data_IF_276702830669
#
_entry.id   IF_276702830669
#
_cell.length_a   1.000
_cell.length_b   1.000
_cell.length_c   1.000
_cell.angle_alpha   90.00
_cell.angle_beta   90.00
_cell.angle_gamma   90.00
#
_symmetry.space_group_name_H-M   'P 1'
#
loop_
_entity.id
_entity.type
_entity.pdbx_description
1 polymer ?
#
# COMPACT_ATOMS: atom_id res chain seq x y z
N UNK A 1 21.38 -40.16 -8.90
CA UNK A 1 20.32 -39.77 -9.56
C UNK A 1 19.18 -39.86 -8.89
N UNK A 2 19.18 -39.18 -7.89
CA UNK A 2 18.25 -39.53 -6.61
C UNK A 2 16.83 -38.98 -6.49
N UNK A 3 15.83 -38.80 -6.75
CA UNK A 3 14.55 -37.88 -6.36
C UNK A 3 14.32 -38.05 -5.33
N UNK A 4 14.96 -36.65 -4.89
CA UNK A 4 14.24 -36.15 -3.63
C UNK A 4 12.58 -35.91 -3.38
N UNK A 5 12.55 -36.62 -2.53
CA UNK A 5 10.91 -36.97 -2.61
C UNK A 5 10.32 -35.84 -1.42
N UNK A 6 9.24 -35.63 -2.12
CA UNK A 6 8.26 -34.53 -2.08
C UNK A 6 7.53 -35.17 -0.55
N UNK A 7 7.50 -36.01 0.08
CA UNK A 7 6.44 -36.96 0.85
C UNK A 7 6.64 -35.73 2.44
N UNK A 8 8.07 -36.06 2.47
CA UNK A 8 8.30 -35.44 4.14
C UNK A 8 7.95 -33.58 4.28
N UNK A 9 7.93 -32.90 3.65
CA UNK A 9 6.56 -31.54 3.76
C UNK A 9 5.27 -31.69 3.91
N UNK A 10 4.38 -32.47 3.91
CA UNK A 10 3.16 -32.57 3.99
C UNK A 10 3.21 -32.94 5.31
N UNK A 11 4.58 -33.77 6.41
CA UNK A 11 4.43 -33.96 7.68
C UNK A 11 4.27 -33.20 8.84
N UNK A 12 5.14 -31.64 8.25
CA UNK A 12 5.34 -30.91 9.69
C UNK A 12 4.23 -29.93 9.49
N UNK A 13 3.26 -29.52 8.62
CA UNK A 13 2.20 -28.65 8.95
C UNK A 13 0.90 -29.29 9.13
N UNK A 14 0.70 -30.51 8.69
CA UNK A 14 -0.33 -31.95 9.20
C UNK A 14 -0.10 -31.75 11.18
N UNK A 15 0.94 -31.95 11.22
CA UNK A 15 0.99 -32.52 12.91
C UNK A 15 1.31 -31.61 13.91
N UNK A 16 0.57 -30.34 13.66
CA UNK A 16 0.11 -29.26 14.59
C UNK A 16 -0.94 -30.06 15.24
N UNK A 17 -0.85 -30.76 16.30
CA UNK A 17 -2.03 -31.30 17.41
C UNK A 17 -3.20 -29.88 17.70
N UNK A 18 -3.78 -29.71 16.92
CA UNK A 18 -4.93 -28.57 16.90
C UNK A 18 -5.90 -28.85 18.40
N UNK A 19 -5.44 -29.60 19.46
CA UNK A 19 -6.05 -29.86 20.52
C UNK A 19 -6.12 -28.59 21.48
N UNK A 20 -5.75 -27.12 20.83
CA UNK A 20 -6.03 -26.11 22.37
C UNK A 20 -6.81 -25.18 21.44
N UNK A 21 -7.93 -24.39 22.29
CA UNK A 21 -8.43 -23.07 21.75
C UNK A 21 -8.01 -22.41 21.14
N UNK A 22 -7.93 -22.28 19.90
CA UNK A 22 -7.28 -21.08 18.89
C UNK A 22 -8.19 -19.71 19.01
N UNK A 23 -7.55 -18.73 18.88
CA UNK A 23 -7.75 -17.40 18.94
C UNK A 23 -7.19 -16.43 18.17
N UNK A 24 -7.52 -15.34 17.87
CA UNK A 24 -6.99 -14.29 17.84
C UNK A 24 -6.27 -13.63 18.57
N UNK A 25 -5.21 -13.52 17.82
CA UNK A 25 -3.62 -12.68 19.04
C UNK A 25 -4.41 -11.25 19.68
N UNK A 26 -3.99 -11.15 20.91
CA UNK A 26 -4.78 -10.02 21.49
C UNK A 26 -4.76 -8.53 20.82
N UNK A 27 -4.24 -8.47 20.27
CA UNK A 27 -3.48 -7.13 19.36
C UNK A 27 -4.55 -6.99 17.90
N UNK A 28 -5.41 -8.24 17.32
CA UNK A 28 -6.08 -8.30 16.35
C UNK A 28 -7.01 -7.83 16.58
N UNK A 29 -7.75 -7.06 16.01
CA UNK A 29 -9.01 -6.07 15.31
C UNK A 29 -9.60 -6.57 14.40
N UNK A 30 -11.20 -6.76 14.07
CA UNK A 30 -11.67 -7.41 13.10
C UNK A 30 -12.03 -5.66 12.63
N UNK A 31 -12.03 -5.28 11.81
CA UNK A 31 -11.76 -4.02 10.82
C UNK A 31 -13.34 -3.48 10.34
N UNK A 32 -13.59 -4.65 9.58
CA UNK A 32 -14.26 -4.78 8.31
C UNK A 32 -14.65 -5.75 7.67
N UNK A 33 -16.34 -6.04 7.26
CA UNK A 33 -16.64 -7.25 6.87
C UNK A 33 -17.22 -7.19 5.87
N UNK A 34 -16.85 -7.42 4.41
CA UNK A 34 -17.80 -7.08 2.71
C UNK A 34 -17.69 -8.17 2.09
N UNK A 35 -18.17 -8.18 0.95
CA UNK A 35 -17.96 -8.93 -0.19
C UNK A 35 -17.11 -9.41 -0.24
N UNK A 36 -16.14 -9.03 -0.15
CA UNK A 36 -14.74 -9.72 -0.48
C UNK A 36 -14.02 -10.42 1.00
N UNK A 37 -14.47 -9.79 1.99
CA UNK A 37 -13.43 -10.95 3.11
C UNK A 37 -13.95 -10.00 4.65
N UNK A 38 -13.04 -10.49 5.01
CA UNK A 38 -12.70 -9.82 6.38
C UNK A 38 -11.38 -9.50 6.34
N UNK A 39 -11.51 -7.84 7.25
CA UNK A 39 -10.17 -7.04 7.29
C UNK A 39 -9.50 -7.27 8.79
N UNK A 40 -8.85 -7.85 8.83
CA UNK A 40 -8.09 -7.57 10.52
C UNK A 40 -7.20 -6.42 10.07
N UNK A 41 -6.80 -5.93 11.45
CA UNK A 41 -5.96 -4.89 11.65
C UNK A 41 -5.03 -5.69 13.12
N UNK A 42 -3.78 -5.48 13.10
CA UNK A 42 -3.07 -5.92 13.91
C UNK A 42 -2.20 -4.29 14.94
N UNK A 43 -2.61 -3.70 16.17
CA UNK A 43 -2.20 -2.92 17.14
C UNK A 43 -0.98 -2.72 16.97
N UNK A 44 -0.34 -3.61 17.29
CA UNK A 44 1.20 -4.11 17.71
C UNK A 44 1.94 -3.68 16.49
N UNK A 45 1.94 -4.23 15.54
CA UNK A 45 2.44 -4.07 14.36
C UNK A 45 2.05 -2.90 12.84
N UNK A 46 0.33 -1.98 13.79
CA UNK A 46 -0.15 -1.20 12.36
C UNK A 46 0.01 -1.91 10.88
N UNK A 47 -0.15 -3.45 11.19
CA UNK A 47 -0.40 -3.98 9.64
C UNK A 47 -1.96 -4.60 9.60
N UNK A 48 -2.42 -4.06 8.20
CA UNK A 48 -3.51 -4.70 7.94
C UNK A 48 -3.79 -6.49 7.22
N UNK A 49 -4.55 -7.32 7.57
CA UNK A 49 -4.95 -8.27 6.36
C UNK A 49 -6.09 -8.61 6.31
N UNK A 50 -6.01 -8.22 4.51
CA UNK A 50 -7.50 -9.32 4.05
C UNK A 50 -7.43 -10.25 4.12
N UNK A 51 -8.50 -11.05 4.42
CA UNK A 51 -8.84 -12.32 4.55
C UNK A 51 -9.87 -12.64 3.09
N UNK A 52 -9.88 -13.35 2.47
CA UNK A 52 -11.08 -14.02 1.31
C UNK A 52 -12.59 -14.17 1.92
N UNK A 53 -13.73 -14.53 0.99
CA UNK A 53 -14.56 -14.23 1.88
C UNK A 53 -15.08 -15.78 2.69
N UNK A 54 -14.22 -16.88 2.20
CA UNK A 54 -14.69 -17.98 3.16
C UNK A 54 -14.10 -17.55 4.86
N UNK A 55 -13.68 -16.57 4.83
CA UNK A 55 -12.79 -16.32 6.61
C UNK A 55 -14.47 -15.58 7.23
N UNK A 56 -15.04 -15.29 6.34
CA UNK A 56 -16.38 -14.33 7.51
C UNK A 56 -16.94 -15.21 8.11
N UNK A 57 -16.93 -16.55 8.09
CA UNK A 57 -17.79 -17.72 8.78
C UNK A 57 -16.57 -18.00 9.60
N UNK A 58 -15.92 -18.19 9.86
CA UNK A 58 -14.74 -18.60 10.51
C UNK A 58 -14.14 -17.86 11.58
N UNK A 59 -14.33 -16.38 11.03
CA UNK A 59 -13.48 -15.53 11.90
C UNK A 59 -14.05 -15.06 13.45
N UNK A 60 -15.74 -14.83 13.07
CA UNK A 60 -16.55 -14.80 14.52
C UNK A 60 -16.24 -15.86 15.52
N UNK A 61 -16.22 -17.36 15.45
CA UNK A 61 -16.20 -18.14 16.02
C UNK A 61 -14.56 -18.18 16.76
N UNK A 62 -12.97 -17.92 15.90
CA UNK A 62 -11.61 -17.60 16.55
C UNK A 62 -12.13 -16.70 17.57
N UNK A 63 -12.66 -15.56 17.37
CA UNK A 63 -12.95 -14.43 18.53
C UNK A 63 -13.52 -15.00 19.99
N UNK A 64 -14.11 -16.02 19.87
CA UNK A 64 -14.65 -16.48 20.81
C UNK A 64 -13.81 -17.77 21.48
N UNK A 65 -12.55 -18.22 20.90
CA UNK A 65 -11.71 -19.12 21.47
C UNK A 65 -12.64 -20.94 21.30
N UNK A 66 -12.31 -20.95 20.22
CA UNK A 66 -12.50 -22.32 19.04
C UNK A 66 -11.82 -23.52 19.31
N UNK A 67 -12.23 -24.71 19.39
CA UNK A 67 -11.34 -25.74 19.29
C UNK A 67 -11.10 -26.30 17.55
N UNK A 68 -10.08 -26.54 16.75
CA UNK A 68 -10.27 -26.94 15.54
C UNK A 68 -11.39 -27.85 15.06
N UNK A 69 -11.48 -28.59 16.18
CA UNK A 69 -12.27 -30.01 15.63
C UNK A 69 -13.93 -29.30 15.85
N UNK A 70 -14.23 -28.43 16.94
CA UNK A 70 -15.77 -27.91 17.03
C UNK A 70 -15.71 -26.90 15.57
N UNK A 71 -14.86 -26.66 15.51
CA UNK A 71 -14.91 -25.70 14.06
C UNK A 71 -15.10 -26.63 13.07
N UNK A 72 -14.34 -27.46 12.80
CA UNK A 72 -14.41 -28.87 11.66
C UNK A 72 -15.78 -29.25 12.13
N UNK A 73 -16.51 -29.52 12.87
CA UNK A 73 -17.42 -30.17 12.70
C UNK A 73 -18.90 -29.14 12.61
N UNK A 74 -18.86 -27.78 12.80
CA UNK A 74 -19.52 -26.86 12.42
C UNK A 74 -19.96 -26.39 10.77
N UNK A 75 -18.74 -26.82 10.32
CA UNK A 75 -18.44 -26.58 9.13
C UNK A 75 -19.18 -27.94 8.03
N UNK A 76 -18.96 -29.03 8.91
CA UNK A 76 -19.17 -30.38 8.14
C UNK A 76 -20.76 -30.05 8.43
N UNK A 77 -21.29 -29.86 9.48
CA UNK A 77 -23.05 -29.67 9.72
C UNK A 77 -23.61 -28.75 8.90
N UNK A 78 -22.81 -27.83 8.96
CA UNK A 78 -23.18 -26.47 8.27
C UNK A 78 -23.51 -26.61 6.69
N UNK A 79 -22.50 -27.36 6.09
CA UNK A 79 -22.00 -27.20 4.45
C UNK A 79 -22.11 -28.70 3.89
N UNK A 80 -23.18 -30.13 4.83
CA UNK A 80 -22.78 -30.87 4.53
C UNK A 80 -21.85 -31.66 3.95
N UNK A 81 -20.61 -31.90 4.45
CA UNK A 81 -19.27 -32.17 3.49
C UNK A 81 -18.81 -33.14 4.67
N UNK A 82 -18.18 -33.70 4.63
CA UNK A 82 -17.71 -34.96 5.06
C UNK A 82 -16.77 -34.16 6.26
N UNK A 83 -16.77 -34.79 7.61
CA UNK A 83 -15.75 -33.83 8.90
C UNK A 83 -14.25 -34.36 8.02
N UNK A 84 -13.70 -34.91 7.69
CA UNK A 84 -12.41 -35.16 7.15
C UNK A 84 -12.11 -34.15 6.33
N UNK A 85 -13.00 -33.87 5.30
CA UNK A 85 -12.51 -32.70 4.16
C UNK A 85 -12.80 -31.62 5.18
N UNK A 86 -13.80 -30.97 6.28
CA UNK A 86 -14.02 -29.98 6.99
C UNK A 86 -12.75 -29.99 7.45
N UNK A 87 -12.05 -30.61 8.41
CA UNK A 87 -11.05 -30.29 9.64
C UNK A 87 -9.63 -30.24 8.20
N UNK A 88 -9.58 -31.02 6.87
CA UNK A 88 -8.16 -30.54 5.88
C UNK A 88 -8.61 -28.64 5.44
N UNK A 89 -9.80 -28.61 5.67
CA UNK A 89 -9.90 -27.06 5.36
C UNK A 89 -9.75 -26.21 6.29
N UNK A 90 -10.56 -26.87 7.77
CA UNK A 90 -10.16 -25.75 8.71
C UNK A 90 -8.59 -25.64 9.11
N UNK A 91 -7.71 -26.43 9.13
CA UNK A 91 -6.49 -27.07 8.95
C UNK A 91 -6.25 -26.06 8.36
N UNK A 92 -6.21 -26.15 7.06
CA UNK A 92 -5.36 -24.97 5.90
C UNK A 92 -5.48 -23.50 6.01
N UNK A 93 -6.82 -23.41 7.04
CA UNK A 93 -7.12 -22.27 6.80
C UNK A 93 -6.39 -21.29 8.54
N UNK A 94 -6.47 -22.09 9.54
CA UNK A 94 -5.89 -21.68 10.24
C UNK A 94 -4.28 -21.42 10.21
N UNK A 95 -3.62 -22.47 9.68
CA UNK A 95 -2.08 -22.09 9.25
C UNK A 95 -1.76 -21.40 8.30
N UNK A 96 -2.95 -20.96 7.57
CA UNK A 96 -2.74 -19.65 6.73
C UNK A 96 -2.45 -18.68 7.78
N UNK A 97 -3.48 -18.77 8.96
CA UNK A 97 -3.49 -17.50 9.96
C UNK A 97 -2.15 -17.67 10.52
N UNK A 98 -2.19 -18.49 10.69
CA UNK A 98 -0.69 -18.58 11.62
C UNK A 98 0.75 -18.27 11.38
N UNK A 99 0.64 -18.45 9.53
CA UNK A 99 1.53 -17.95 9.00
C UNK A 99 1.76 -16.12 8.76
N UNK A 100 0.46 -15.61 9.09
CA UNK A 100 0.18 -14.56 9.04
C UNK A 100 0.64 -14.04 10.53
N UNK A 101 0.77 -14.77 11.35
CA UNK A 101 1.07 -14.08 12.98
C UNK A 101 -0.33 -13.67 13.41
N UNK A 102 -1.29 -13.97 13.06
CA UNK A 102 -2.87 -13.45 13.75
C UNK A 102 -3.24 -13.88 14.39
N UNK A 103 -2.89 -15.07 14.54
CA UNK A 103 -3.36 -16.52 15.95
C UNK A 103 -2.21 -16.20 16.77
N UNK A 104 -3.02 -16.44 18.16
CA UNK A 104 -2.49 -16.83 19.65
C UNK A 104 -1.44 -17.81 19.35
N UNK A 105 -0.84 -18.58 18.59
CA UNK A 105 -0.02 -19.59 18.24
C UNK A 105 1.65 -19.02 17.14
N UNK A 106 2.35 -19.19 18.03
CA UNK A 106 3.49 -18.76 17.48
C UNK A 106 3.00 -18.87 15.98
N UNK A 107 3.72 -18.18 14.95
CA UNK A 107 4.31 -18.38 13.39
C UNK A 107 5.45 -19.52 13.07
N UNK A 108 4.60 -20.30 11.98
CA UNK A 108 5.25 -20.96 11.74
C UNK A 108 6.87 -20.43 11.10
N UNK A 109 8.06 -21.11 11.72
CA UNK A 109 9.24 -20.46 10.71
C UNK A 109 9.31 -20.09 9.48
N UNK A 110 9.46 -19.60 8.63
CA UNK A 110 9.32 -18.87 7.23
C UNK A 110 10.48 -20.15 6.11
N UNK A 111 10.43 -21.00 5.19
CA UNK A 111 11.84 -21.05 4.55
C UNK A 111 12.37 -20.08 4.28
N UNK A 112 13.49 -20.22 3.74
CA UNK A 112 14.06 -18.99 3.27
C UNK A 112 13.59 -17.83 2.16
N UNK A 113 12.95 -19.01 1.54
CA UNK A 113 12.73 -18.01 0.16
C UNK A 113 11.25 -17.36 0.74
N UNK A 114 10.23 -17.79 1.17
CA UNK A 114 9.42 -16.83 1.95
C UNK A 114 10.52 -15.55 3.09
N UNK A 115 11.48 -16.00 3.75
CA UNK A 115 12.22 -14.71 4.54
C UNK A 115 12.55 -13.89 2.87
N UNK A 116 13.06 -14.32 2.13
CA UNK A 116 13.85 -13.81 0.71
C UNK A 116 12.65 -12.77 0.52
N UNK A 117 11.66 -13.33 0.10
CA UNK A 117 10.22 -12.77 -0.28
C UNK A 117 9.75 -11.57 0.18
N UNK A 118 9.87 -11.90 1.96
CA UNK A 118 9.35 -10.85 2.68
C UNK A 118 10.23 -9.87 2.51
N UNK A 119 11.88 -9.76 2.35
CA UNK A 119 12.71 -8.90 2.43
C UNK A 119 12.60 -7.93 1.18
N UNK A 120 12.34 -8.79 0.12
CA UNK A 120 12.33 -7.67 -1.27
C UNK A 120 11.15 -7.03 -1.57
N UNK A 121 9.75 -7.51 -0.84
CA UNK A 121 8.46 -7.15 -0.53
C UNK A 121 8.57 -6.15 0.80
N UNK A 122 8.96 -5.68 1.37
CA UNK A 122 9.01 -5.35 2.16
C UNK A 122 10.10 -3.90 1.76
N UNK A 123 10.00 -2.33 1.52
CA UNK A 123 11.35 -1.68 1.80
C UNK A 123 10.98 -0.77 3.15
N UNK A 124 12.17 -1.58 3.26
CA UNK A 124 12.50 -0.32 4.70
C UNK A 124 12.21 1.27 5.24
N UNK A 125 11.36 1.54 5.68
CA UNK A 125 11.04 2.85 6.07
C UNK A 125 10.40 3.05 7.53
N UNK A 126 11.70 3.19 8.38
CA UNK A 126 11.82 3.39 9.67
C UNK A 126 10.84 4.63 9.49
N UNK A 127 9.87 5.04 10.80
CA UNK A 127 9.14 5.98 11.04
C UNK A 127 9.53 6.75 12.08
N UNK A 128 10.00 7.97 12.30
CA UNK A 128 9.63 8.65 13.59
C UNK A 128 8.15 9.56 13.59
N UNK A 129 7.34 8.83 14.87
CA UNK A 129 5.75 9.06 14.84
C UNK A 129 5.98 10.76 15.74
N UNK A 130 5.48 11.93 14.73
CA UNK A 130 5.55 13.10 15.52
C UNK A 130 4.19 13.36 16.18
N UNK A 131 3.41 12.92 15.89
CA UNK A 131 1.57 12.75 16.35
C UNK A 131 1.15 11.68 16.20
N UNK A 132 0.20 11.29 17.55
CA UNK A 132 -0.38 10.18 17.35
C UNK A 132 -1.86 10.50 18.16
N UNK A 133 -2.60 10.38 17.00
CA UNK A 133 -4.10 10.19 17.81
C UNK A 133 -4.77 8.87 18.57
N UNK A 134 -4.64 8.29 19.44
CA UNK A 134 -5.10 7.37 20.75
C UNK A 134 -6.81 7.63 20.76
N UNK A 135 -7.40 7.92 19.69
CA UNK A 135 -8.63 7.82 19.73
C UNK A 135 -9.44 6.51 19.24
N UNK A 136 -10.22 5.82 20.23
CA UNK A 136 -10.92 4.40 19.34
C UNK A 136 -11.16 4.70 17.99
N UNK A 137 -10.74 3.62 17.29
CA UNK A 137 -11.27 3.37 15.50
C UNK A 137 -12.75 3.47 15.90
N UNK A 138 -12.83 5.03 15.00
CA UNK A 138 -14.28 5.01 14.70
C UNK A 138 -14.60 4.76 13.27
N UNK A 139 -15.59 4.26 12.94
CA UNK A 139 -16.02 3.92 11.66
C UNK A 139 -16.15 5.00 11.21
N UNK A 140 -15.84 4.87 9.93
CA UNK A 140 -15.45 6.09 8.59
C UNK A 140 -17.11 6.24 8.53
N UNK A 141 -17.59 7.18 8.38
CA UNK A 141 -19.02 8.16 8.15
C UNK A 141 -19.15 8.47 6.50
N UNK A 142 -19.66 7.17 5.78
CA UNK A 142 -19.86 6.73 4.01
C UNK A 142 -20.71 8.48 3.83
N UNK A 143 -20.32 8.82 2.89
CA UNK A 143 -21.04 10.42 2.53
C UNK A 143 -21.68 9.89 1.32
N UNK A 144 -23.18 10.49 1.56
CA UNK A 144 -23.98 9.75 0.42
C UNK A 144 -23.06 10.36 -1.08
N UNK A 145 -23.71 9.61 -2.03
CA UNK A 145 -23.18 9.71 -3.24
C UNK A 145 -23.55 10.85 -3.83
N UNK A 146 -22.40 12.03 -4.43
CA UNK A 146 -22.94 13.41 -4.99
C UNK A 146 -23.89 13.32 -6.07
N UNK A 147 -24.77 13.85 -6.42
CA UNK A 147 -25.69 13.60 -7.33
C UNK A 147 -24.81 13.54 -8.77
N UNK A 148 -25.08 12.58 -9.78
CA UNK A 148 -24.58 12.35 -10.52
C UNK A 148 -23.96 13.47 -11.79
N UNK A 149 -25.14 14.65 -12.03
CA UNK A 149 -24.61 15.50 -12.74
C UNK A 149 -23.48 16.64 -11.98
N UNK A 150 -23.41 16.64 -10.49
CA UNK A 150 -22.65 17.59 -9.57
C UNK A 150 -21.24 16.55 -9.84
N UNK A 151 -20.89 15.50 -10.17
CA UNK A 151 -20.03 14.45 -9.77
C UNK A 151 -19.23 14.59 -10.89
N UNK A 152 -19.95 14.33 -12.39
CA UNK A 152 -19.45 14.55 -13.48
C UNK A 152 -19.13 16.24 -13.90
N UNK A 153 -19.41 16.94 -13.16
CA UNK A 153 -19.21 18.23 -13.48
C UNK A 153 -17.76 18.35 -12.78
N UNK A 154 -17.58 18.31 -11.22
CA UNK A 154 -16.66 18.06 -10.43
C UNK A 154 -15.52 17.37 -11.33
N UNK A 155 -15.54 16.34 -11.55
CA UNK A 155 -14.66 15.43 -12.57
C UNK A 155 -14.10 15.70 -13.39
N UNK A 156 -15.28 16.89 -14.64
CA UNK A 156 -14.59 17.29 -15.50
C UNK A 156 -13.61 18.65 -15.21
N UNK A 157 -14.41 19.08 -13.96
CA UNK A 157 -13.22 20.47 -13.79
C UNK A 157 -12.36 19.76 -13.06
N UNK A 158 -12.08 19.08 -12.57
CA UNK A 158 -10.98 18.41 -12.06
C UNK A 158 -9.76 18.11 -13.22
N UNK A 159 -10.06 17.09 -14.29
CA UNK A 159 -9.77 17.04 -15.49
C UNK A 159 -9.14 17.98 -16.19
N UNK A 160 -10.12 19.39 -16.07
CA UNK A 160 -9.13 20.35 -17.06
C UNK A 160 -8.53 21.01 -16.43
N UNK A 161 -8.52 21.12 -15.03
CA UNK A 161 -7.09 21.54 -14.06
C UNK A 161 -5.71 20.71 -14.34
N UNK A 162 -6.43 19.53 -13.50
CA UNK A 162 -5.40 18.34 -14.16
C UNK A 162 -4.29 18.77 -15.55
N UNK A 163 -5.06 18.77 -16.43
CA UNK A 163 -4.80 19.01 -18.07
C UNK A 163 -3.94 20.02 -18.15
N UNK A 164 -4.55 20.71 -17.44
CA UNK A 164 -3.83 22.73 -18.26
C UNK A 164 -2.50 22.59 -17.08
N UNK A 165 -2.65 22.06 -15.96
CA UNK A 165 -1.20 21.91 -14.78
C UNK A 165 -0.53 21.42 -15.56
N UNK A 166 -0.31 19.84 -15.93
CA UNK A 166 0.26 19.38 -17.30
C UNK A 166 0.95 20.06 -18.03
N UNK A 167 -0.01 20.29 -18.16
CA UNK A 167 0.34 21.66 -19.78
C UNK A 167 1.44 22.66 -19.81
N UNK A 168 0.81 23.25 -18.63
CA UNK A 168 2.01 24.70 -17.96
C UNK A 168 2.80 23.84 -17.40
N UNK A 169 3.50 23.21 -17.08
CA UNK A 169 4.79 22.73 -16.17
C UNK A 169 5.29 21.98 -17.10
N UNK A 170 4.91 20.96 -18.23
CA UNK A 170 5.25 20.49 -19.21
C UNK A 170 6.05 22.17 -20.64
N UNK A 171 5.17 22.81 -20.53
CA UNK A 171 5.79 23.72 -21.36
C UNK A 171 7.05 24.84 -20.85
N UNK A 172 6.99 24.88 -19.42
CA UNK A 172 7.94 25.47 -18.88
C UNK A 172 9.20 24.96 -18.57
N UNK A 173 9.01 23.25 -18.77
CA UNK A 173 10.39 22.65 -18.61
C UNK A 173 10.89 22.44 -20.40
N UNK A 174 9.84 22.65 -20.77
CA UNK A 174 10.53 22.26 -22.41
C UNK A 174 11.12 23.48 -23.29
N UNK A 175 10.34 24.62 -22.83
CA UNK A 175 10.76 26.04 -23.51
C UNK A 175 12.20 26.12 -22.86
N UNK A 176 12.73 25.77 -21.62
CA UNK A 176 14.42 25.67 -20.99
C UNK A 176 14.54 27.56 -20.39
N UNK A 177 13.19 27.37 -19.99
CA UNK A 177 12.80 28.82 -18.89
C UNK A 177 14.23 29.35 -17.86
N UNK A 178 15.00 28.02 -17.50
CA UNK A 178 15.95 27.98 -16.82
C UNK A 178 17.21 27.43 -17.15
N UNK A 179 18.01 27.82 -18.46
CA UNK A 179 19.53 27.66 -18.28
C UNK A 179 20.34 28.97 -17.73
N UNK A 180 19.23 29.92 -16.84
CA UNK A 180 20.21 30.56 -16.01
C UNK A 180 20.57 29.95 -14.70
N UNK A 181 21.92 29.74 -14.44
CA UNK A 181 22.20 29.40 -13.43
C UNK A 181 21.32 29.83 -11.68
N UNK A 182 20.82 28.74 -11.01
CA UNK A 182 20.08 29.30 -10.04
C UNK A 182 20.63 30.14 -9.17
N UNK A 183 21.95 30.52 -9.20
CA UNK A 183 22.94 30.67 -7.96
C UNK A 183 22.46 30.84 -6.59
N UNK A 184 22.28 32.06 -5.88
CA UNK A 184 21.69 31.81 -4.51
C UNK A 184 20.33 31.25 -4.42
N UNK A 185 19.28 31.28 -5.52
CA UNK A 185 17.91 30.79 -4.90
C UNK A 185 18.29 29.40 -5.09
N UNK A 186 18.93 28.64 -5.65
CA UNK A 186 19.63 27.16 -5.74
C UNK A 186 18.96 26.90 -4.21
N UNK A 187 19.50 27.83 -3.05
CA UNK A 187 19.21 27.15 -1.95
C UNK A 187 17.84 27.39 -1.43
N UNK A 188 17.04 27.69 -2.07
CA UNK A 188 15.76 27.37 -1.71
C UNK A 188 14.76 26.44 -2.07
N UNK A 189 15.25 25.98 -3.25
CA UNK A 189 14.42 24.35 -4.17
C UNK A 189 14.39 23.59 -3.05
N UNK A 190 15.14 23.09 -2.07
CA UNK A 190 14.94 22.12 -1.22
C UNK A 190 13.58 22.31 -0.32
N UNK A 191 14.13 23.37 0.43
CA UNK A 191 12.99 24.06 1.18
C UNK A 191 11.52 23.86 0.61
N UNK A 192 11.05 24.35 -0.50
CA UNK A 192 10.41 24.56 -1.30
C UNK A 192 9.86 23.29 -1.26
N UNK A 193 10.62 22.16 -1.90
CA UNK A 193 10.04 20.77 -2.15
C UNK A 193 9.93 20.28 -0.72
N UNK A 194 10.76 20.60 0.24
CA UNK A 194 9.88 20.19 1.58
C UNK A 194 8.53 20.59 2.29
N UNK A 195 8.48 21.65 1.83
CA UNK A 195 7.12 22.54 2.21
C UNK A 195 6.02 21.77 1.23
N UNK A 196 6.35 21.73 0.25
CA UNK A 196 5.27 20.76 -0.83
C UNK A 196 5.39 19.62 -0.31
N UNK A 197 5.89 18.51 -0.04
CA UNK A 197 5.82 17.17 0.67
C UNK A 197 4.70 17.19 1.71
N UNK A 198 4.92 18.46 2.23
CA UNK A 198 4.18 18.62 4.38
C UNK A 198 2.55 18.84 2.97
N UNK A 199 2.13 19.54 2.16
CA UNK A 199 1.05 20.17 1.82
C UNK A 199 0.84 18.51 0.79
N UNK A 200 1.15 17.60 -0.43
CA UNK A 200 1.27 16.07 -0.11
C UNK A 200 0.34 15.84 0.94
N UNK A 201 1.05 15.10 2.00
CA UNK A 201 0.69 14.94 3.00
C UNK A 201 -0.89 15.62 3.90
N UNK A 202 -0.75 16.79 3.44
CA UNK A 202 -1.78 17.79 3.72
C UNK A 202 -3.18 16.99 3.03
N UNK A 203 -2.99 17.23 1.79
CA UNK A 203 -3.91 16.59 0.57
C UNK A 203 -4.38 15.30 1.36
N UNK A 204 -3.53 14.41 1.30
CA UNK A 204 -3.78 12.81 2.12
C UNK A 204 -5.23 13.10 3.61
N UNK A 205 -4.19 13.63 4.38
CA UNK A 205 -5.02 13.97 5.91
C UNK A 205 -6.78 14.78 5.31
N UNK A 206 -6.45 15.79 4.75
CA UNK A 206 -7.82 16.43 3.99
C UNK A 206 -9.59 15.52 3.52
N UNK A 207 -8.48 14.89 2.94
CA UNK A 207 -9.18 13.38 2.00
C UNK A 207 -9.58 12.54 2.92
N UNK A 208 -8.80 12.40 4.08
CA UNK A 208 -8.84 11.12 4.93
C UNK A 208 -10.35 11.39 6.22
N UNK A 209 -9.74 13.05 6.64
CA UNK A 209 -11.25 13.95 6.94
C UNK A 209 -12.29 14.10 6.23
N UNK A 210 -12.27 14.49 4.91
CA UNK A 210 -13.46 14.40 4.46
C UNK A 210 -14.39 12.98 4.29
N UNK A 211 -14.03 11.76 4.23
CA UNK A 211 -14.53 10.63 4.59
C UNK A 211 -14.65 10.37 5.56
N UNK A 212 -14.25 10.86 6.86
CA UNK A 212 -14.25 10.93 7.69
C UNK A 212 -13.60 9.16 8.68
N UNK A 213 -12.06 9.42 7.78
CA UNK A 213 -11.46 8.39 8.03
C UNK A 213 -10.39 9.13 9.15
N UNK A 214 -9.94 8.49 10.77
CA UNK A 214 -9.29 8.98 11.43
C UNK A 214 -7.88 8.59 10.89
N UNK A 215 -7.32 9.88 11.34
CA UNK A 215 -5.42 9.79 10.87
C UNK A 215 -5.12 9.37 12.17
N UNK A 216 -4.12 8.08 12.31
CA UNK A 216 -3.44 7.95 14.02
C UNK A 216 -2.51 8.40 13.67
N UNK A 217 -1.48 8.34 13.05
CA UNK A 217 -0.06 9.04 13.14
C UNK A 217 0.18 10.06 11.79
N UNK A 218 1.13 10.74 12.22
CA UNK A 218 1.43 12.04 11.11
C UNK A 218 3.29 12.28 11.97
N UNK A 219 4.41 11.81 10.93
CA UNK A 219 5.52 11.77 11.39
C UNK A 219 6.02 11.91 10.08
N UNK A 220 7.55 11.93 10.40
CA UNK A 220 8.60 11.61 9.28
C UNK A 220 9.07 10.25 9.10
N UNK A 221 8.92 9.20 7.74
CA UNK A 221 9.63 8.25 7.67
C UNK A 221 10.40 8.76 6.81
N UNK A 222 12.00 7.34 6.81
CA UNK A 222 13.26 7.68 6.03
C UNK A 222 13.00 6.92 4.85
N UNK A 223 12.83 6.87 3.47
CA UNK A 223 13.13 6.21 2.22
C UNK A 223 14.45 5.74 2.61
N UNK A 224 14.57 4.42 2.35
CA UNK A 224 15.66 3.79 2.13
C UNK A 224 16.34 3.84 3.35
N UNK A 225 15.86 4.27 4.69
CA UNK A 225 16.91 4.56 5.55
C UNK A 225 17.17 6.16 5.94
N UNK A 226 17.28 6.59 4.54
CA UNK A 226 18.25 7.84 4.66
C UNK A 226 17.64 9.55 4.62
N UNK A 227 16.84 9.22 3.29
CA UNK A 227 15.47 10.28 2.83
C UNK A 227 14.13 10.82 3.77
N UNK A 228 14.45 11.57 4.38
CA UNK A 228 12.84 12.01 5.17
C UNK A 228 12.19 12.99 4.09
N UNK A 229 10.84 11.61 4.60
CA UNK A 229 9.37 12.27 3.96
C UNK A 229 8.16 12.36 4.99
N UNK A 230 7.66 13.19 4.94
CA UNK A 230 6.80 13.74 6.09
C UNK A 230 5.79 12.57 5.29
N UNK A 231 4.84 11.75 6.31
CA UNK A 231 3.81 10.95 6.29
C UNK A 231 2.16 10.75 7.37
N UNK A 232 1.70 10.73 6.40
CA UNK A 232 0.11 10.57 6.89
C UNK A 232 -0.35 9.21 7.30
N UNK A 233 -0.65 8.28 8.31
CA UNK A 233 -1.34 7.18 8.21
C UNK A 233 -2.28 7.17 7.99
N UNK A 234 -2.84 6.77 6.93
CA UNK A 234 -3.87 6.52 5.93
C UNK A 234 -4.62 5.22 6.31
N UNK A 235 -3.96 4.48 6.51
CA UNK A 235 -4.22 2.66 6.99
C UNK A 235 -5.74 2.48 7.29
N UNK A 236 -6.41 3.63 7.93
CA UNK A 236 -8.01 3.22 8.44
C UNK A 236 -8.84 3.43 7.39
N UNK A 237 -8.31 4.05 6.10
CA UNK A 237 -8.94 4.41 4.77
C UNK A 237 -9.29 3.34 4.18
N UNK A 238 -8.87 2.01 4.23
CA UNK A 238 -8.70 0.81 4.30
C UNK A 238 -10.07 0.22 4.46
N UNK A 239 -10.44 0.50 5.59
CA UNK A 239 -11.98 0.54 6.37
C UNK A 239 -13.36 1.26 5.58
N UNK A 240 -13.20 1.81 4.31
CA UNK A 240 -14.20 2.32 3.58
C UNK A 240 -14.71 1.50 2.58
N UNK A 241 -16.01 1.29 2.58
CA UNK A 241 -16.62 0.72 2.04
C UNK A 241 -16.84 0.48 0.42
N UNK A 242 -16.48 1.82 -0.04
CA UNK A 242 -16.14 2.19 -1.76
C UNK A 242 -14.85 2.41 -1.97
N UNK A 243 -14.64 1.78 -3.13
CA UNK A 243 -13.70 1.77 -3.80
C UNK A 243 -13.07 2.92 -4.45
N UNK A 244 -14.11 3.84 -4.93
CA UNK A 244 -13.84 4.88 -5.34
C UNK A 244 -13.30 6.06 -4.16
N UNK A 245 -13.92 6.12 -2.70
CA UNK A 245 -13.56 7.15 -1.44
C UNK A 245 -12.12 6.60 -1.74
N UNK A 246 -11.76 5.05 -1.60
CA UNK A 246 -10.39 5.12 -1.47
C UNK A 246 -9.38 5.44 -2.31
N UNK A 247 -9.72 5.52 -3.38
CA UNK A 247 -8.65 5.82 -4.23
C UNK A 247 -8.97 7.43 -4.57
N UNK A 248 -9.73 8.17 -3.72
CA UNK A 248 -10.01 9.44 -3.83
C UNK A 248 -8.91 9.77 -2.97
N UNK A 249 -8.44 9.06 -1.91
CA UNK A 249 -7.88 9.77 -0.53
C UNK A 249 -6.64 8.95 -1.46
N UNK A 250 -6.10 7.99 -2.17
CA UNK A 250 -4.85 7.70 -2.28
C UNK A 250 -4.58 9.24 -3.79
N UNK A 251 -5.32 9.19 -3.89
CA UNK A 251 -4.95 10.23 -5.32
C UNK A 251 -4.56 11.61 -5.19
N UNK A 252 -4.93 12.13 -3.58
CA UNK A 252 -5.10 13.46 -2.93
C UNK A 252 -4.12 13.91 -3.22
N UNK A 253 -2.93 12.88 -2.62
CA UNK A 253 -1.53 13.72 -2.69
C UNK A 253 -1.14 13.92 -4.35
N UNK A 254 -1.05 13.04 -5.29
CA UNK A 254 -0.74 13.49 -6.56
C UNK A 254 -1.75 14.70 -7.39
N UNK A 255 -2.97 14.27 -6.63
CA UNK A 255 -2.98 15.77 -7.10
C UNK A 255 -2.82 17.22 -7.27
N UNK A 256 -2.57 17.21 -5.71
CA UNK A 256 -1.62 18.24 -4.95
C UNK A 256 -0.16 18.55 -6.15
N UNK A 257 0.53 17.54 -5.85
CA UNK A 257 1.57 17.35 -6.87
C UNK A 257 1.43 17.98 -8.17
N UNK A 258 0.68 17.68 -9.17
CA UNK A 258 0.08 18.00 -10.56
C UNK A 258 -0.04 19.53 -10.68
N UNK A 259 -0.74 19.74 -9.57
CA UNK A 259 -1.60 21.04 -9.77
C UNK A 259 -0.05 22.25 -9.23
N UNK A 260 0.30 21.77 -8.12
CA UNK A 260 1.76 22.65 -8.04
C UNK A 260 2.65 22.85 -8.98
N UNK A 261 2.80 21.78 -9.56
CA UNK A 261 3.50 22.35 -10.66
C UNK A 261 3.05 22.42 -11.98
N UNK A 262 2.15 22.24 -12.06
CA UNK A 262 1.62 23.40 -13.24
C UNK A 262 1.17 25.06 -12.76
N UNK A 263 1.47 25.53 -11.30
CA UNK A 263 1.21 26.68 -10.81
C UNK A 263 3.05 27.12 -11.11
N UNK A 264 4.11 26.46 -10.24
CA UNK A 264 5.45 26.17 -10.81
C UNK A 264 5.77 27.14 -12.28
N UNK A 265 5.02 26.05 -13.02
CA UNK A 265 5.26 25.81 -14.62
C UNK A 265 4.80 27.33 -15.07
N UNK A 266 3.28 27.78 -14.53
CA UNK A 266 3.19 29.03 -15.00
C UNK A 266 3.79 30.22 -14.41
N UNK A 267 4.16 30.61 -13.53
CA UNK A 267 4.77 31.54 -12.51
C UNK A 267 5.85 31.57 -13.59
N UNK A 268 6.81 30.22 -13.91
CA UNK A 268 7.74 30.24 -14.85
C UNK A 268 7.42 30.75 -16.19
N UNK A 269 6.79 30.81 -16.71
CA UNK A 269 5.98 31.42 -18.46
C UNK A 269 6.01 32.77 -17.91
N UNK A 270 5.53 33.60 -17.38
CA UNK A 270 5.08 34.58 -16.81
C UNK A 270 5.93 35.56 -16.01
N UNK A 271 7.07 35.17 -15.13
CA UNK A 271 7.73 35.99 -14.79
C UNK A 271 8.62 36.38 -15.45
N UNK A 272 9.14 37.46 -15.37
CA UNK A 272 10.10 38.58 -16.08
C UNK A 272 11.31 38.65 -15.56
N UNK A 273 11.41 37.97 -14.05
CA UNK A 273 13.03 37.93 -12.81
C UNK A 273 13.33 36.43 -13.69
N UNK A 274 14.40 36.36 -14.02
CA UNK A 274 15.22 35.52 -14.56
C UNK A 274 15.42 34.61 -13.32
N UNK A 275 15.77 34.88 -12.61
CA UNK A 275 15.80 34.20 -11.23
C UNK A 275 14.56 33.50 -10.48
N UNK A 276 13.68 33.73 -10.32
CA UNK A 276 12.53 33.42 -10.15
C UNK A 276 11.62 32.19 -11.49
N UNK A 277 12.22 32.92 -12.77
CA UNK A 277 11.55 32.06 -13.45
C UNK A 277 12.46 30.95 -13.54
N UNK A 278 13.72 30.38 -13.32
CA UNK A 278 14.64 29.29 -13.27
C UNK A 278 14.09 28.86 -12.01
N UNK A 279 13.84 29.37 -10.70
CA UNK A 279 13.57 28.31 -9.38
C UNK A 279 12.45 27.48 -10.00
N UNK A 280 11.27 28.53 -10.29
CA UNK A 280 9.94 28.17 -10.80
C UNK A 280 10.18 26.93 -11.85
N UNK A 281 10.56 26.93 -12.60
CA UNK A 281 10.90 25.88 -13.69
C UNK A 281 11.40 24.98 -12.88
N UNK A 282 12.64 25.05 -12.43
CA UNK A 282 13.12 23.86 -11.50
C UNK A 282 11.97 23.22 -10.49
N UNK A 283 11.32 24.15 -10.12
CA UNK A 283 10.55 23.32 -8.77
C UNK A 283 9.37 22.86 -9.71
N UNK A 284 8.83 23.01 -11.15
CA UNK A 284 7.67 22.64 -11.83
C UNK A 284 8.60 21.35 -12.63
N UNK A 285 9.83 21.02 -12.69
CA UNK A 285 10.24 20.02 -13.16
C UNK A 285 10.62 19.06 -11.95
N UNK A 286 10.83 19.16 -10.82
CA UNK A 286 11.19 18.32 -9.86
C UNK A 286 9.93 17.85 -9.24
N UNK A 287 8.57 18.75 -9.25
CA UNK A 287 7.19 18.29 -8.91
C UNK A 287 6.97 17.33 -9.85
N UNK A 288 7.58 17.44 -11.26
CA UNK A 288 6.58 16.71 -12.26
C UNK A 288 7.24 14.83 -11.93
N UNK A 289 8.34 15.23 -11.43
CA UNK A 289 9.49 14.09 -11.59
C UNK A 289 9.04 13.50 -9.87
N UNK A 290 8.57 13.87 -9.38
CA UNK A 290 8.07 13.74 -7.64
C UNK A 290 6.63 12.88 -7.84
N UNK A 291 5.73 13.48 -8.95
CA UNK A 291 4.54 12.94 -9.66
C UNK A 291 4.61 11.87 -10.13
N UNK A 292 5.72 11.41 -11.14
CA UNK A 292 5.68 10.50 -11.89
C UNK A 292 6.39 9.08 -10.83
N UNK A 293 7.05 9.13 -9.91
CA UNK A 293 7.52 8.63 -9.06
C UNK A 293 6.59 8.35 -7.65
N UNK A 294 5.58 9.31 -7.64
CA UNK A 294 4.68 8.39 -6.57
C UNK A 294 3.30 8.11 -7.08
N UNK A 295 3.29 8.07 -8.30
CA UNK A 295 2.39 7.22 -9.36
C UNK A 295 3.35 5.81 -9.97
N UNK A 296 4.40 5.61 -9.56
CA UNK A 296 4.78 4.63 -9.96
C UNK A 296 4.18 3.18 -9.31
N UNK A 297 3.76 2.09 -9.54
CA UNK A 297 3.09 0.96 -9.29
C UNK A 297 3.71 -0.08 -8.51
N UNK A 298 5.60 0.14 -8.72
CA UNK A 298 6.31 -0.75 -8.79
C UNK A 298 6.97 -0.74 -7.27
N UNK A 299 6.99 0.80 -6.47
CA UNK A 299 7.48 1.09 -5.69
C UNK A 299 6.17 1.33 -4.45
N UNK A 300 6.37 1.35 -2.75
CA UNK A 300 5.57 1.60 -1.95
C UNK A 300 5.00 2.93 -2.31
N UNK A 301 4.36 3.76 -2.84
CA UNK A 301 4.12 4.64 -3.51
C UNK A 301 2.60 5.01 -3.48
N UNK A 302 1.61 6.21 -3.70
CA UNK A 302 0.38 6.33 -3.93
C UNK A 302 -0.07 6.20 -5.16
N UNK A 303 0.64 5.34 -6.29
CA UNK A 303 0.32 4.77 -7.17
C UNK A 303 0.08 3.67 -7.49
N UNK A 304 0.65 2.63 -6.16
CA UNK A 304 0.37 1.08 -6.10
C UNK A 304 -0.38 1.42 -4.92
N UNK A 305 -0.80 1.83 -4.36
CA UNK A 305 -2.56 2.38 -3.58
C UNK A 305 -3.30 2.64 -4.24
N UNK A 306 -3.22 3.53 -5.14
CA UNK A 306 -4.24 3.94 -5.76
C UNK A 306 -4.41 2.71 -6.88
N UNK A 307 -3.57 1.43 -7.08
CA UNK A 307 -3.89 0.67 -8.20
C UNK A 307 -4.81 -0.34 -7.28
N UNK A 308 -3.86 -0.68 -5.67
CA UNK A 308 -5.12 -1.35 -4.77
C UNK A 308 -6.11 -0.99 -4.59
N UNK A 309 -6.70 -0.21 -4.50
CA UNK A 309 -7.93 0.94 -4.39
C UNK A 309 -8.85 0.37 -5.51
N UNK A 310 -8.45 0.83 -6.38
CA UNK A 310 -9.09 0.38 -8.22
C UNK A 310 -9.18 -1.28 -8.21
N UNK A 311 -8.29 -2.14 -8.11
CA UNK A 311 -8.37 -3.67 -8.23
C UNK A 311 -9.31 -4.55 -6.78
N UNK A 312 -9.04 -3.63 -5.65
CA UNK A 312 -10.08 -4.33 -4.60
C UNK A 312 -8.83 -5.47 -4.01
N UNK A 313 -7.43 -5.57 -4.10
CA UNK A 313 -6.37 -5.89 -3.81
C UNK A 313 -5.09 -5.57 -3.10
N UNK A 314 -5.75 -5.64 -1.68
CA UNK A 314 -4.31 -5.23 -0.49
C UNK A 314 -3.09 -5.87 -0.70
N UNK A 315 -1.83 -4.89 -0.33
CA UNK A 315 -0.75 -5.59 -0.39
C UNK A 315 -0.60 -6.08 -1.08
N UNK A 316 -0.45 -5.88 -2.90
CA UNK A 316 -0.28 -6.77 -3.87
C UNK A 316 0.90 -6.60 -4.12
N UNK A 317 1.88 -5.81 -4.07
CA UNK A 317 3.23 -5.52 -4.21
C UNK A 317 3.79 -7.08 -3.60
N UNK A 318 3.17 -6.88 -2.03
CA UNK A 318 3.33 -8.40 -1.28
C UNK A 318 3.37 -9.44 -1.58
N UNK A 319 1.78 -9.52 -2.20
CA UNK A 319 1.61 -10.97 -2.85
C UNK A 319 1.84 -11.71 -3.76
N UNK A 320 2.05 -10.46 -4.54
CA UNK A 320 2.86 -10.96 -6.13
C UNK A 320 4.39 -11.28 -5.86
N UNK A 321 5.37 -10.77 -4.99
CA UNK A 321 6.27 -10.75 -5.29
C UNK A 321 6.78 -12.25 -4.11
N UNK A 322 5.91 -12.66 -3.20
CA UNK A 322 5.30 -14.05 -2.23
C UNK A 322 5.28 -14.72 -3.54
N UNK A 323 4.08 -14.94 -4.07
CA UNK A 323 3.49 -15.63 -5.18
C UNK A 323 4.58 -15.97 -6.54
N UNK A 324 5.47 -15.35 -6.59
CA UNK A 324 6.08 -15.39 -7.73
C UNK A 324 7.67 -16.10 -7.11
N UNK A 325 8.44 -15.96 -6.03
CA UNK A 325 9.54 -16.42 -5.31
C UNK A 325 8.81 -18.38 -4.84
N UNK A 326 7.80 -18.40 -4.14
CA UNK A 326 6.91 -19.37 -2.94
C UNK A 326 6.66 -19.89 -3.70
N UNK A 327 5.50 -20.12 -4.91
CA UNK A 327 4.87 -20.46 -5.47
C UNK A 327 3.59 -20.66 -5.11
N UNK A 328 3.37 -20.14 -3.51
CA UNK A 328 2.24 -20.55 -3.01
C UNK A 328 0.81 -20.25 -3.51
N UNK A 329 -0.09 -21.42 -3.51
CA UNK A 329 -1.40 -21.00 -4.34
C UNK A 329 -2.30 -20.76 -3.25
N UNK A 330 -2.11 -21.10 -2.14
CA UNK A 330 -2.74 -20.68 -0.96
C UNK A 330 -3.89 -19.38 -1.07
N UNK A 331 -2.89 -18.69 -1.21
CA UNK A 331 -3.74 -17.10 -1.32
C UNK A 331 -3.61 -16.59 -2.34
N UNK A 332 -4.04 -17.25 -3.50
CA UNK A 332 -4.54 -16.51 -5.00
C UNK A 332 -5.21 -17.45 -5.90
N UNK A 333 -6.31 -17.25 -5.69
CA UNK A 333 -7.46 -17.70 -7.04
C UNK A 333 -7.39 -17.14 -8.09
N UNK A 334 -7.78 -18.19 -8.75
CA UNK A 334 -7.79 -17.77 -10.36
C UNK A 334 -6.60 -17.92 -11.69
N UNK A 335 -6.31 -19.00 -12.45
CA UNK A 335 -5.25 -18.46 -13.44
C UNK A 335 -4.94 -17.24 -13.88
N UNK A 336 -6.23 -16.35 -14.37
CA UNK A 336 -5.81 -15.27 -14.27
C UNK A 336 -4.70 -13.88 -13.35
N UNK A 337 -5.24 -14.64 -12.26
CA UNK A 337 -4.74 -13.40 -10.82
C UNK A 337 -3.17 -13.80 -10.66
N UNK A 338 -3.14 -15.22 -10.64
CA UNK A 338 -1.67 -16.01 -11.06
C UNK A 338 -1.04 -15.42 -11.91
N UNK A 339 -1.59 -15.16 -13.46
CA UNK A 339 -0.54 -14.71 -14.58
C UNK A 339 0.22 -13.02 -14.34
N UNK A 340 -1.54 -12.34 -13.86
CA UNK A 340 -1.06 -10.90 -13.22
C UNK A 340 0.17 -10.85 -11.90
N UNK A 341 0.16 -11.33 -11.42
CA UNK A 341 0.95 -11.61 -10.25
C UNK A 341 2.59 -11.77 -10.64
N UNK A 342 2.94 -12.92 -11.45
CA UNK A 342 3.81 -13.14 -12.03
C UNK A 342 4.46 -12.00 -12.89
N UNK A 343 3.66 -11.46 -13.88
CA UNK A 343 4.04 -10.54 -14.57
C UNK A 343 4.52 -9.14 -13.62
N UNK A 344 3.16 -8.79 -12.84
CA UNK A 344 3.50 -8.00 -11.75
C UNK A 344 5.03 -7.72 -11.01
N UNK A 345 5.46 -9.15 -10.21
CA UNK A 345 6.39 -9.38 -9.52
C UNK A 345 7.85 -9.57 -10.22
N UNK A 346 7.72 -9.62 -12.04
CA UNK A 346 8.93 -9.45 -12.40
C UNK A 346 9.13 -8.17 -12.72
N UNK A 347 8.07 -7.72 -13.05
CA UNK A 347 8.54 -6.31 -13.17
C UNK A 347 8.52 -5.73 -11.90
N UNK A 348 8.51 -5.57 -10.82
CA UNK A 348 8.30 -4.89 -9.71
C UNK A 348 9.97 -5.53 -9.43
N UNK A 349 10.58 -6.35 -9.03
CA UNK A 349 11.82 -6.74 -8.72
C UNK A 349 12.92 -6.32 -9.88
N UNK A 350 12.62 -6.43 -11.10
CA UNK A 350 13.52 -5.87 -12.50
C UNK A 350 13.85 -3.95 -11.91
N UNK A 351 12.72 -3.62 -12.04
CA UNK A 351 12.63 -2.21 -11.28
C UNK A 351 13.34 -2.01 -9.99
N UNK A 352 12.98 -2.59 -8.87
CA UNK A 352 14.29 -2.16 -7.85
C UNK A 352 15.35 -2.70 -8.20
N UNK A 353 15.69 -4.00 -9.09
CA UNK A 353 16.74 -4.43 -9.53
C UNK A 353 17.80 -2.95 -10.43
N UNK A 354 17.18 -2.16 -11.04
CA UNK A 354 17.58 -1.21 -11.82
C UNK A 354 17.84 -0.07 -10.88
N UNK A 355 17.22 0.31 -10.42
CA UNK A 355 16.73 1.36 -9.50
C UNK A 355 18.37 1.37 -8.05
N UNK A 356 18.50 0.06 -7.72
CA UNK A 356 19.72 -0.19 -7.29
C UNK A 356 20.66 -0.37 -7.84
N UNK A 357 20.95 -0.57 -9.11
CA UNK A 357 22.10 -0.23 -9.92
C UNK A 357 22.68 1.08 -10.28
N UNK A 358 21.42 1.58 -10.40
CA UNK A 358 21.45 2.78 -11.00
C UNK A 358 21.98 3.92 -9.26
N UNK A 359 21.51 3.83 -8.06
CA UNK A 359 21.96 4.26 -7.24
C UNK A 359 23.41 4.07 -6.65
N UNK A 360 23.41 2.35 -6.65
CA UNK A 360 25.22 1.93 -6.44
C UNK A 360 26.14 2.77 -7.57
N UNK A 361 25.45 3.23 -8.84
CA UNK A 361 26.69 3.90 -10.02
C UNK A 361 26.68 5.58 -9.14
N UNK A 362 25.49 5.81 -9.13
CA UNK A 362 25.84 7.54 -8.19
C UNK A 362 26.90 7.42 -7.26
N UNK A 363 26.36 6.72 -6.16
CA UNK A 363 27.65 6.34 -5.31
C UNK A 363 28.88 6.21 -5.24
N UNK A 364 29.24 5.77 -6.86
CA UNK A 364 30.81 5.37 -6.81
C UNK A 364 30.96 6.20 -7.75
N UNK A 365 30.44 7.26 -8.35
CA UNK A 365 30.87 8.42 -9.47
C UNK A 365 30.49 9.45 -8.17
N UNK A 366 30.59 9.69 -7.27
CA UNK A 366 30.27 10.72 -5.97
C UNK A 366 31.44 10.22 -5.24
N UNK A 367 32.04 8.98 -5.42
CA UNK A 367 33.29 8.72 -3.65
C UNK A 367 34.17 8.76 -4.76
N UNK A 368 34.29 8.59 -6.05
CA UNK A 368 35.80 8.63 -6.58
C UNK A 368 35.60 9.77 -7.63
#
# INVERSE_FOLDING_TARGET
MARHDGSLRRADDASLAWDLPVSLASGIEVCAEDENGVLLFDSDSGKYFQLGRSSRLLIPRLRESVSPHELSQDISDRFQVPLTRAEETVSRFLSELRGLGVLNVEPVRAERRGRLARALADIPMPRLVLLRDTSAPRAPRPRAPLRPLTRNALLTVLALVVTLSITMAALAVTHRTGTAPLGLAAALLPLILVAHLAIHELGHYLACRHYGVVVREVGVAFFFGILPRPYVDRSHAYRLPGRASLLAITMAGPVVDVVNSGIAGAIALTADDPGVRALAAAVANALLLALLHNLNPFMPSDGLHALEAATGHHAFRRRAITYLLTRDRRNVAGPWLRRLYVCYGVLALGYLGVLVLLVGRLFTAVGG
#
